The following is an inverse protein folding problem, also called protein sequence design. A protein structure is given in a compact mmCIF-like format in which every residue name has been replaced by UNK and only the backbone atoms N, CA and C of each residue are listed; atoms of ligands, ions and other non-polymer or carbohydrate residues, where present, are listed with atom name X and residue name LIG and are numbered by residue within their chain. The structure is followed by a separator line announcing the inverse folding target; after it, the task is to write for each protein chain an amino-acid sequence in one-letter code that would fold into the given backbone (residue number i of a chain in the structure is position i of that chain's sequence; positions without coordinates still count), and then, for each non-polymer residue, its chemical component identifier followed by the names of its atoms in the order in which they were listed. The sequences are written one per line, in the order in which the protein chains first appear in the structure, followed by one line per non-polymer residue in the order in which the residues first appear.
data_IF_321227535096
#
_entry.id   IF_321227535096
#
_cell.length_a   1.000
_cell.length_b   1.000
_cell.length_c   1.000
_cell.angle_alpha   90.00
_cell.angle_beta   90.00
_cell.angle_gamma   90.00
#
_symmetry.space_group_name_H-M   'P 1'
#
loop_
_entity.id
_entity.type
_entity.pdbx_description
1 polymer ?
#
# COMPACT_ATOMS: atom_id res chain seq x y z
N UNK A 1 -4.61 -7.30 31.87
CA UNK A 1 -5.15 -7.07 31.01
C UNK A 1 -5.35 -5.98 30.46
N UNK A 2 -4.18 -4.62 30.91
CA UNK A 2 -4.25 -3.37 31.16
C UNK A 2 -3.09 -3.54 29.13
N UNK A 3 -2.52 -4.62 29.10
CA UNK A 3 -1.30 -4.54 28.29
C UNK A 3 -2.27 -5.16 26.65
N UNK A 4 -3.38 -5.90 26.90
CA UNK A 4 -4.28 -5.79 25.53
C UNK A 4 -5.00 -4.40 25.32
N UNK A 5 -5.72 -3.64 26.14
CA UNK A 5 -6.59 -3.10 25.91
C UNK A 5 -5.83 -1.17 25.83
N UNK A 6 -4.52 -1.11 26.50
CA UNK A 6 -3.62 -0.02 26.75
C UNK A 6 -3.28 0.31 25.11
N UNK A 7 -2.28 -0.98 24.28
CA UNK A 7 -1.90 -1.24 22.97
C UNK A 7 -3.19 -1.33 21.96
N UNK A 8 -4.66 -1.33 22.12
CA UNK A 8 -5.50 -1.26 20.63
C UNK A 8 -5.47 0.02 20.57
N UNK A 9 -5.52 1.01 21.88
CA UNK A 9 -5.48 2.58 21.79
C UNK A 9 -4.32 3.51 20.85
N UNK A 10 -3.03 2.90 20.99
CA UNK A 10 -2.37 2.72 20.27
C UNK A 10 -2.49 2.60 18.66
N UNK A 11 -2.87 1.18 18.88
CA UNK A 11 -3.16 0.38 16.96
C UNK A 11 -4.15 1.30 16.36
N UNK A 12 -4.95 1.89 16.83
CA UNK A 12 -5.84 2.38 16.01
C UNK A 12 -5.46 4.20 15.37
N UNK A 13 -4.23 4.35 16.48
CA UNK A 13 -3.63 5.68 15.80
C UNK A 13 -2.67 5.49 14.76
N UNK A 14 -2.35 3.92 14.55
CA UNK A 14 -1.42 3.80 13.14
C UNK A 14 -2.04 2.98 12.30
N UNK A 15 -3.17 2.18 12.79
CA UNK A 15 -4.14 1.44 11.68
C UNK A 15 -5.25 1.08 12.37
N UNK A 16 -6.08 2.48 11.88
CA UNK A 16 -7.63 2.75 12.16
C UNK A 16 -8.34 1.94 11.73
N UNK A 17 -9.11 1.12 12.36
CA UNK A 17 -10.27 -0.01 12.02
C UNK A 17 -11.10 1.34 11.30
N UNK A 18 -11.37 0.24 9.96
CA UNK A 18 -12.87 2.14 9.27
C UNK A 18 -14.39 0.40 9.08
N UNK A 19 -14.96 1.29 8.71
CA UNK A 19 -16.18 0.40 7.89
C UNK A 19 -16.14 -0.35 7.00
N UNK A 20 -15.16 -0.06 6.09
CA UNK A 20 -14.58 -0.15 4.95
C UNK A 20 -12.82 -0.85 4.88
N UNK A 21 -12.65 -2.58 5.22
CA UNK A 21 -11.46 -2.67 5.45
C UNK A 21 -10.84 -3.14 4.02
N UNK A 22 -9.78 -3.86 4.31
CA UNK A 22 -8.75 -4.14 3.39
C UNK A 22 -9.04 -5.38 3.29
N UNK A 23 -9.21 -6.17 1.82
CA UNK A 23 -9.72 -8.02 1.49
C UNK A 23 -8.12 -8.46 2.03
N UNK A 24 -6.92 -7.59 2.42
CA UNK A 24 -6.18 -8.66 2.98
C UNK A 24 -6.25 -9.60 4.15
N UNK A 25 -7.25 -9.27 4.83
CA UNK A 25 -8.33 -9.94 6.06
C UNK A 25 -8.43 -11.58 5.23
N UNK A 26 -8.82 -11.40 4.30
CA UNK A 26 -9.94 -12.69 3.39
C UNK A 26 -8.32 -13.20 3.10
N UNK A 27 -7.64 -13.09 2.49
CA UNK A 27 -6.11 -13.40 2.05
C UNK A 27 -5.48 -13.76 2.73
N UNK A 28 -5.70 -13.48 3.98
CA UNK A 28 -4.60 -13.77 5.58
C UNK A 28 -5.12 -15.52 5.75
N UNK A 29 -6.50 -15.47 5.37
CA UNK A 29 -6.70 -16.81 6.02
C UNK A 29 -6.64 -18.33 5.24
N UNK A 30 -6.09 -17.64 3.53
CA UNK A 30 -5.53 -18.50 2.86
C UNK A 30 -3.89 -18.31 3.08
N UNK A 31 -3.83 -17.84 3.97
CA UNK A 31 -1.92 -17.93 4.74
C UNK A 31 -0.98 -16.73 4.13
N UNK A 32 -1.85 -15.95 2.85
CA UNK A 32 -0.96 -14.69 2.35
C UNK A 32 -1.40 -13.82 2.99
N UNK A 33 -0.38 -13.59 4.22
CA UNK A 33 -0.39 -12.45 5.09
C UNK A 33 1.00 -11.64 5.28
N UNK A 34 1.34 -10.65 4.68
CA UNK A 34 3.05 -10.01 4.53
C UNK A 34 3.30 -9.44 6.15
N UNK A 35 2.04 -9.01 6.84
CA UNK A 35 2.63 -8.59 7.98
C UNK A 35 3.64 -9.27 8.79
N UNK A 36 3.36 -11.03 8.68
CA UNK A 36 4.51 -12.16 9.87
C UNK A 36 5.54 -11.96 9.16
N UNK A 37 5.77 -11.58 8.02
CA UNK A 37 7.13 -11.50 7.37
C UNK A 37 8.10 -10.41 8.02
N UNK A 38 7.47 -9.27 7.78
CA UNK A 38 7.91 -8.07 8.03
C UNK A 38 8.44 -7.92 9.63
N UNK A 39 7.52 -8.56 10.74
CA UNK A 39 7.92 -8.27 12.36
C UNK A 39 8.57 -9.90 12.56
N UNK A 40 9.15 -10.28 11.68
CA UNK A 40 9.96 -11.81 12.45
C UNK A 40 11.79 -11.39 12.61
N UNK A 41 12.33 -11.58 12.85
CA UNK A 41 13.52 -11.41 13.18
C UNK A 41 14.40 -12.52 12.15
N UNK A 42 13.72 -13.62 12.19
CA UNK A 42 14.87 -15.10 11.46
C UNK A 42 14.80 -14.85 9.94
N UNK A 43 16.09 -14.16 9.62
CA UNK A 43 16.36 -13.73 7.81
C UNK A 43 16.05 -14.75 7.04
N UNK A 44 15.35 -15.27 5.70
CA UNK A 44 15.57 -16.07 4.95
C UNK A 44 14.66 -17.67 5.34
N UNK A 45 13.74 -16.93 6.26
CA UNK A 45 12.64 -17.89 7.01
C UNK A 45 12.06 -19.09 5.31
N UNK A 46 11.20 -20.51 5.59
CA UNK A 46 10.57 -20.86 4.70
C UNK A 46 9.55 -20.46 5.03
N UNK A 47 8.56 -19.27 5.53
CA UNK A 47 7.96 -18.80 5.56
C UNK A 47 7.82 -17.36 4.09
N UNK A 48 8.86 -16.88 4.21
CA UNK A 48 9.79 -15.79 3.43
C UNK A 48 9.49 -16.06 2.37
N UNK A 49 10.49 -17.19 1.79
CA UNK A 49 10.24 -17.95 0.74
C UNK A 49 9.26 -18.45 0.15
N UNK A 50 8.04 -18.96 1.04
CA UNK A 50 7.00 -19.38 0.80
C UNK A 50 6.07 -18.37 -0.14
N UNK A 51 5.90 -17.37 0.52
CA UNK A 51 5.25 -16.20 0.60
C UNK A 51 5.47 -15.58 -0.78
N UNK A 52 6.97 -14.62 -0.79
CA UNK A 52 7.20 -14.37 -1.58
C UNK A 52 7.70 -14.85 -2.94
N UNK A 53 7.48 -16.57 -2.99
CA UNK A 53 7.47 -17.20 -4.20
C UNK A 53 5.68 -17.08 -5.38
N UNK A 54 5.93 -16.95 -6.28
CA UNK A 54 4.95 -16.23 -6.55
C UNK A 54 4.54 -17.71 -7.76
N UNK A 55 5.29 -18.82 -7.25
CA UNK A 55 4.85 -20.04 -8.01
C UNK A 55 3.15 -20.54 -6.84
N UNK A 56 2.48 -21.16 -7.66
CA UNK A 56 1.54 -21.88 -7.09
C UNK A 56 0.60 -21.14 -5.88
N UNK A 57 0.43 -19.73 -6.39
CA UNK A 57 -0.74 -18.93 -5.76
C UNK A 57 -2.38 -18.65 -5.70
N UNK A 58 -2.63 -20.34 -6.69
CA UNK A 58 -3.91 -19.57 -7.21
C UNK A 58 -5.13 -20.05 -6.09
N UNK A 59 -4.60 -20.94 -5.33
CA UNK A 59 -5.74 -21.37 -4.04
C UNK A 59 -6.22 -20.24 -3.06
N UNK A 60 -5.06 -19.23 -3.16
CA UNK A 60 -5.23 -17.99 -2.01
C UNK A 60 -6.41 -17.46 -2.56
N UNK A 61 -6.48 -17.32 -4.95
CA UNK A 61 -7.37 -15.89 -4.68
C UNK A 61 -8.74 -17.22 -5.94
N UNK A 62 -9.05 -18.56 -5.45
CA UNK A 62 -9.57 -19.51 -5.39
C UNK A 62 -10.29 -19.23 -3.92
N UNK A 63 -9.55 -19.40 -2.79
CA UNK A 63 -10.27 -18.74 -1.51
C UNK A 63 -11.11 -17.47 -1.37
N UNK A 64 -10.09 -16.68 -2.23
CA UNK A 64 -10.59 -15.06 -2.36
C UNK A 64 -12.23 -14.71 -3.09
N UNK A 65 -11.85 -15.36 -3.85
CA UNK A 65 -13.42 -15.42 -5.13
C UNK A 65 -14.41 -16.40 -4.67
N UNK A 66 -14.15 -17.49 -3.43
CA UNK A 66 -15.35 -18.27 -2.80
C UNK A 66 -15.69 -16.90 -1.50
N UNK A 67 -15.15 -16.86 -0.93
CA UNK A 67 -15.51 -15.69 0.13
C UNK A 67 -16.30 -14.20 -0.31
N UNK A 68 -15.91 -14.27 -1.52
CA UNK A 68 -16.57 -12.72 -1.94
C UNK A 68 -17.96 -13.16 -2.35
N UNK A 69 -17.86 -14.36 -3.48
CA UNK A 69 -19.14 -15.25 -3.65
C UNK A 69 -20.15 -15.21 -2.95
N UNK A 70 -19.69 -15.72 -1.55
CA UNK A 70 -20.81 -15.44 0.00
C UNK A 70 -21.01 -14.48 0.08
N UNK A 71 -20.14 -13.31 0.58
CA UNK A 71 -20.56 -12.10 0.67
C UNK A 71 -21.89 -11.44 -0.55
N UNK A 72 -21.64 -11.75 -1.61
CA UNK A 72 -22.21 -11.56 -3.01
C UNK A 72 -24.10 -12.01 -2.97
N UNK A 73 -23.73 -13.15 -2.45
CA UNK A 73 -25.48 -13.75 -1.81
C UNK A 73 -26.04 -13.11 -1.17
N UNK A 74 -25.36 -12.66 0.45
CA UNK A 74 -26.10 -11.76 1.23
C UNK A 74 -26.66 -10.47 1.05
N UNK A 75 -25.20 -9.85 0.90
CA UNK A 75 -25.38 -8.32 0.21
C UNK A 75 -24.25 -7.63 -0.43
N UNK A 76 -24.48 -7.96 -1.48
CA UNK A 76 -24.06 -7.89 -3.26
C UNK A 76 -24.07 -6.13 -3.27
N UNK A 77 -22.66 -5.59 -4.08
CA UNK A 77 -22.34 -4.37 -3.80
C UNK A 77 -23.36 -4.23 -5.18
N UNK A 78 -24.27 -2.60 -4.83
CA UNK A 78 -24.95 -2.45 -6.21
C UNK A 78 -24.85 -1.84 -7.62
N UNK A 79 -23.07 -1.64 -7.88
CA UNK A 79 -22.60 -1.71 -9.29
C UNK A 79 -21.27 -2.63 -8.93
N UNK A 80 -20.66 -2.72 -8.36
CA UNK A 80 -19.09 -2.79 -8.24
C UNK A 80 -18.31 -3.47 -6.85
N UNK A 81 -17.56 -4.60 -6.64
CA UNK A 81 -16.82 -4.90 -5.97
C UNK A 81 -15.42 -3.84 -5.71
N UNK A 82 -15.25 -2.83 -4.67
CA UNK A 82 -13.80 -2.66 -4.35
C UNK A 82 -13.09 -2.88 -3.26
N UNK A 83 -11.96 -3.22 -3.68
CA UNK A 83 -11.18 -3.98 -2.82
C UNK A 83 -9.65 -3.22 -3.02
N UNK A 84 -9.02 -3.70 -1.94
CA UNK A 84 -8.11 -3.14 -1.90
C UNK A 84 -7.18 -3.25 -0.96
N UNK A 85 -5.73 -4.58 -0.94
CA UNK A 85 -4.84 -5.04 -0.37
C UNK A 85 -3.60 -4.51 -1.12
N UNK A 86 -2.16 -3.90 -0.69
CA UNK A 86 -1.04 -3.63 -1.19
C UNK A 86 -0.58 -5.06 -1.34
N UNK A 87 -0.72 -6.31 -1.16
CA UNK A 87 -0.29 -8.01 -1.76
C UNK A 87 -0.50 -7.93 -2.90
N UNK A 88 -1.80 -8.17 -3.06
CA UNK A 88 -2.17 -7.61 -4.55
C UNK A 88 -1.10 -7.30 -5.83
N UNK A 89 -0.36 -6.18 -5.38
CA UNK A 89 0.84 -5.52 -6.00
C UNK A 89 1.88 -6.62 -6.24
N UNK A 90 2.07 -7.95 -5.34
CA UNK A 90 3.01 -8.98 -5.70
C UNK A 90 2.39 -10.00 -6.67
N UNK A 91 1.21 -10.39 -6.97
CA UNK A 91 0.46 -11.13 -7.58
C UNK A 91 -0.55 -10.49 -8.23
N UNK A 92 -0.21 -9.79 -9.39
CA UNK A 92 -1.07 -9.45 -9.91
C UNK A 92 -1.90 -10.33 -11.43
N UNK A 93 -0.44 -10.82 -11.72
CA UNK A 93 -1.03 -11.90 -12.67
C UNK A 93 -1.69 -13.34 -12.23
N UNK A 94 -1.85 -13.33 -10.76
CA UNK A 94 -3.04 -14.81 -10.09
C UNK A 94 -4.47 -14.04 -9.98
N UNK A 95 -3.94 -12.59 -9.75
CA UNK A 95 -5.17 -11.77 -9.51
C UNK A 95 -6.24 -11.33 -10.54
N UNK A 96 -5.51 -11.66 -11.84
CA UNK A 96 -5.95 -10.85 -12.96
C UNK A 96 -6.29 -12.54 -13.46
N UNK A 97 -5.54 -13.73 -13.28
CA UNK A 97 -6.53 -14.66 -13.72
C UNK A 97 -7.78 -15.09 -13.36
N UNK A 98 -7.75 -14.51 -11.97
CA UNK A 98 -9.35 -14.63 -11.28
C UNK A 98 -10.11 -14.09 -11.73
N UNK A 99 -9.72 -12.86 -11.98
CA UNK A 99 -10.42 -11.52 -12.36
C UNK A 99 -9.86 -10.80 -13.39
N UNK A 100 -10.31 -11.49 -14.72
CA UNK A 100 -10.05 -10.87 -15.87
C UNK A 100 -10.57 -9.40 -16.47
N UNK A 101 -11.66 -9.49 -15.97
CA UNK A 101 -12.41 -8.26 -15.68
C UNK A 101 -12.18 -7.11 -15.05
N UNK A 102 -11.11 -7.26 -14.17
CA UNK A 102 -10.56 -6.36 -12.90
C UNK A 102 -10.42 -4.97 -13.60
N UNK A 103 -10.42 -3.90 -12.75
CA UNK A 103 -10.13 -2.78 -13.37
C UNK A 103 -9.03 -2.36 -11.89
N UNK A 104 -8.11 -2.22 -12.62
CA UNK A 104 -6.80 -1.73 -11.89
C UNK A 104 -6.41 -0.93 -11.50
N UNK A 105 -6.78 -0.01 -10.09
CA UNK A 105 -6.13 1.10 -9.91
C UNK A 105 -5.12 1.10 -8.98
N UNK A 106 -3.77 1.69 -9.70
CA UNK A 106 -2.32 1.45 -9.21
C UNK A 106 -2.14 2.86 -8.63
N UNK A 107 -2.29 3.41 -7.39
CA UNK A 107 -1.61 4.34 -6.65
C UNK A 107 0.17 4.38 -6.23
N UNK A 108 0.74 5.35 -6.96
CA UNK A 108 2.23 5.38 -6.63
C UNK A 108 2.13 6.44 -5.79
N UNK A 109 3.66 6.24 -4.72
CA UNK A 109 3.91 7.84 -4.05
C UNK A 109 5.71 7.14 -3.46
N UNK A 110 5.83 8.78 -3.32
CA UNK A 110 7.45 8.64 -3.78
C UNK A 110 8.19 7.51 -2.25
N UNK A 111 8.98 6.96 -2.47
CA UNK A 111 9.10 5.79 -1.91
C UNK A 111 10.08 6.47 -0.59
N UNK A 112 10.85 7.45 -0.30
CA UNK A 112 10.92 7.99 0.57
C UNK A 112 10.24 8.56 1.73
N UNK A 113 9.01 8.65 1.15
CA UNK A 113 7.93 8.65 2.37
C UNK A 113 7.21 7.27 2.79
N UNK A 114 7.17 6.64 1.48
CA UNK A 114 6.62 5.00 1.88
C UNK A 114 7.53 3.95 2.85
N UNK A 115 9.16 3.93 2.61
CA UNK A 115 9.82 3.52 3.50
C UNK A 115 9.58 3.75 4.94
N UNK A 116 9.81 4.84 4.91
CA UNK A 116 10.49 5.46 6.81
C UNK A 116 8.74 5.17 7.37
N UNK A 117 7.47 5.30 6.82
CA UNK A 117 6.30 5.14 7.37
C UNK A 117 5.90 3.59 7.46
N UNK A 118 6.29 2.33 6.63
CA UNK A 118 6.32 1.52 6.48
C UNK A 118 6.94 0.67 7.89
N UNK A 119 8.08 1.61 7.52
CA UNK A 119 9.10 0.59 8.64
C UNK A 119 8.60 0.89 10.39
N UNK A 120 8.00 2.36 9.75
CA UNK A 120 8.00 2.43 11.46
C UNK A 120 6.19 1.35 11.80
N UNK A 121 5.11 1.64 11.12
CA UNK A 121 4.47 0.68 11.25
C UNK A 121 4.37 -1.00 11.84
N UNK A 122 5.79 -1.25 10.85
CA UNK A 122 6.49 -2.81 11.29
C UNK A 122 7.56 -2.70 13.12
N UNK A 123 7.66 -1.45 12.81
CA UNK A 123 8.18 -1.47 14.70
C UNK A 123 7.27 -1.10 15.35
N UNK A 124 6.20 -0.92 15.45
CA UNK A 124 5.10 -0.57 15.80
C UNK A 124 4.47 -1.93 16.17
N UNK A 125 3.97 -2.74 15.32
CA UNK A 125 3.59 -4.09 15.28
C UNK A 125 4.51 -5.04 15.86
N UNK A 126 6.07 -4.91 15.55
CA UNK A 126 7.06 -5.63 16.42
C UNK A 126 6.52 -4.90 18.21
N UNK A 127 6.37 -4.38 18.40
CA UNK A 127 6.11 -3.76 20.13
C UNK A 127 5.14 -4.77 20.68
N UNK A 128 4.18 -4.82 19.75
CA UNK A 128 2.64 -5.66 19.85
C UNK A 128 3.33 -7.01 20.44
N UNK A 129 4.65 -7.88 19.98
CA UNK A 129 4.29 -9.20 19.95
C UNK A 129 5.51 -9.63 20.85
N UNK A 130 6.58 -8.83 20.75
CA UNK A 130 8.02 -8.89 21.30
C UNK A 130 8.13 -7.89 22.09
N UNK A 131 9.54 -7.91 23.35
CA UNK A 131 9.14 -6.97 23.92
C UNK A 131 10.37 -6.16 23.37
N UNK A 132 9.99 -4.79 24.14
CA UNK A 132 10.71 -3.18 23.56
C UNK A 132 12.37 -3.44 23.94
N UNK A 133 12.51 -4.37 24.87
CA UNK A 133 14.44 -4.41 25.16
C UNK A 133 14.96 -5.06 23.82
N UNK A 134 14.20 -5.86 23.14
CA UNK A 134 15.00 -6.68 21.66
C UNK A 134 15.25 -5.79 20.70
N UNK A 135 16.89 -4.89 21.18
CA UNK A 135 16.57 -3.84 19.77
C UNK A 135 17.34 -4.60 19.13
N UNK A 136 17.96 -6.04 18.95
CA UNK A 136 18.48 -6.17 17.69
C UNK A 136 17.39 -7.25 16.89
N UNK A 137 16.34 -7.64 17.60
CA UNK A 137 15.13 -8.62 16.94
C UNK A 137 14.47 -7.05 16.07
N UNK A 138 14.00 -5.97 16.76
CA UNK A 138 13.43 -4.66 16.35
C UNK A 138 14.43 -4.49 14.93
N UNK A 139 15.63 -4.26 15.10
CA UNK A 139 16.46 -3.60 13.70
C UNK A 139 16.41 -4.54 13.06
N UNK A 140 16.15 -5.99 13.30
CA UNK A 140 16.28 -7.12 12.04
C UNK A 140 14.70 -7.31 10.99
N UNK A 141 13.66 -6.92 12.22
CA UNK A 141 12.14 -6.78 11.30
C UNK A 141 12.50 -5.17 10.41
N UNK A 142 13.04 -4.61 10.61
CA UNK A 142 12.88 -3.07 10.30
C UNK A 142 14.09 -3.22 8.45
N UNK A 143 15.19 -4.21 8.81
CA UNK A 143 15.74 -4.63 7.55
C UNK A 143 14.67 -5.24 6.58
N UNK A 144 14.10 -6.13 7.30
CA UNK A 144 12.85 -7.66 6.44
C UNK A 144 11.55 -6.10 5.94
N UNK A 145 11.10 -4.97 6.75
CA UNK A 145 10.56 -4.17 6.34
C UNK A 145 10.36 -3.72 4.82
N UNK A 146 12.12 -2.94 4.84
CA UNK A 146 12.64 -2.78 3.89
C UNK A 146 12.85 -3.92 2.37
N UNK A 147 12.99 -5.04 2.83
CA UNK A 147 13.17 -6.03 1.73
C UNK A 147 12.08 -6.65 1.33
N UNK A 148 10.93 -6.42 1.83
CA UNK A 148 9.23 -6.50 1.50
C UNK A 148 8.96 -5.61 0.63
N UNK A 149 9.40 -4.48 0.65
CA UNK A 149 8.91 -3.24 0.00
C UNK A 149 10.17 -3.24 -1.19
N UNK A 150 10.88 -3.83 -1.00
CA UNK A 150 11.98 -4.31 -2.38
C UNK A 150 11.29 -5.18 -3.02
N UNK A 151 10.69 -6.58 -2.79
CA UNK A 151 9.99 -7.27 -2.95
C UNK A 151 8.74 -6.55 -3.78
N UNK A 152 8.01 -6.03 -3.40
CA UNK A 152 7.00 -5.10 -3.76
C UNK A 152 7.27 -4.38 -5.24
N UNK A 153 7.79 -3.64 -5.23
CA UNK A 153 8.70 -3.00 -6.13
C UNK A 153 9.19 -3.72 -6.96
N UNK A 154 9.78 -4.40 -6.94
CA UNK A 154 10.42 -5.43 -7.52
C UNK A 154 9.52 -6.18 -8.94
N UNK A 155 8.16 -6.47 -8.34
CA UNK A 155 7.17 -7.02 -9.01
C UNK A 155 6.37 -6.07 -9.75
N UNK A 156 6.08 -4.95 -9.22
CA UNK A 156 5.85 -3.72 -9.93
C UNK A 156 6.06 -3.66 -11.19
N UNK A 157 7.30 -3.94 -11.41
CA UNK A 157 8.29 -2.95 -12.05
C UNK A 157 8.49 -4.44 -13.12
N UNK A 158 8.84 -5.81 -12.61
CA UNK A 158 8.92 -6.84 -13.33
C UNK A 158 7.79 -6.90 -14.43
N UNK A 159 6.28 -6.43 -13.78
CA UNK A 159 4.65 -6.86 -14.03
C UNK A 159 4.45 -5.84 -15.19
N UNK A 160 5.53 -4.54 -15.42
CA UNK A 160 5.28 -3.51 -16.22
C UNK A 160 6.08 -3.24 -17.19
N UNK A 161 7.14 -4.34 -17.12
CA UNK A 161 8.53 -4.19 -18.17
C UNK A 161 8.30 -5.64 -18.78
N UNK A 162 8.02 -6.28 -18.57
CA UNK A 162 8.06 -7.74 -18.87
C UNK A 162 7.15 -7.59 -20.49
N UNK A 163 7.94 -8.47 -21.26
CA UNK A 163 7.55 -9.00 -22.83
C UNK A 163 5.88 -8.95 -23.21
N UNK A 164 5.14 -8.24 -23.88
CA UNK A 164 3.51 -8.00 -24.04
C UNK A 164 3.02 -8.82 -24.28
N UNK A 165 4.20 -10.16 -25.04
CA UNK A 165 3.82 -11.28 -26.01
C UNK A 165 3.30 -12.37 -25.19
N UNK A 166 3.55 -12.25 -23.50
CA UNK A 166 3.15 -13.63 -22.57
C UNK A 166 1.83 -13.42 -21.99
N UNK A 167 1.13 -12.04 -23.23
CA UNK A 167 0.17 -11.89 -22.31
C UNK A 167 -1.39 -11.79 -22.80
N UNK A 168 -2.33 -12.91 -22.53
CA UNK A 168 -3.45 -13.07 -23.70
C UNK A 168 -4.70 -11.78 -23.58
N UNK A 169 -4.34 -10.51 -22.47
CA UNK A 169 -4.82 -9.60 -22.48
C UNK A 169 -3.88 -8.63 -22.91
N UNK A 170 -4.61 -7.44 -23.00
CA UNK A 170 -3.89 -6.06 -22.69
C UNK A 170 -3.78 -5.91 -21.62
N UNK A 171 -2.94 -4.82 -21.46
CA UNK A 171 -2.45 -3.48 -20.07
C UNK A 171 -3.93 -2.50 -19.81
N UNK A 172 -4.74 -2.67 -20.83
CA UNK A 172 -5.81 -1.52 -20.95
C UNK A 172 -6.88 -1.32 -19.89
N UNK A 173 -6.82 -2.12 -18.65
CA UNK A 173 -7.55 -2.28 -17.08
C UNK A 173 -6.83 -1.60 -16.31
N UNK A 174 -5.79 -1.07 -16.51
CA UNK A 174 -4.92 -0.57 -15.12
C UNK A 174 -4.76 1.47 -15.35
N UNK A 175 -5.32 2.01 -14.31
CA UNK A 175 -4.93 3.65 -14.03
C UNK A 175 -4.19 3.32 -13.06
N UNK A 176 -3.08 4.11 -13.61
CA UNK A 176 -2.29 4.73 -12.64
C UNK A 176 -2.41 6.10 -11.85
N UNK A 177 -2.35 6.49 -10.27
CA UNK A 177 -2.66 7.62 -9.90
C UNK A 177 -1.43 7.67 -8.86
N UNK A 178 -0.94 8.84 -9.26
CA UNK A 178 0.20 9.94 -8.18
C UNK A 178 -0.63 9.98 -7.19
N UNK A 179 0.03 9.59 -6.05
CA UNK A 179 -0.21 10.03 -4.47
C UNK A 179 -0.99 11.35 -4.03
N UNK A 180 0.07 12.32 -4.39
CA UNK A 180 -0.07 13.77 -4.28
C UNK A 180 -0.96 14.26 -5.33
N UNK A 181 -1.16 13.70 -6.23
CA UNK A 181 -2.05 14.27 -7.38
C UNK A 181 -3.74 14.17 -6.97
N UNK A 182 -4.00 12.80 -6.71
CA UNK A 182 -4.97 12.17 -5.60
C UNK A 182 -5.22 13.09 -4.39
N UNK A 183 -4.01 13.60 -3.61
CA UNK A 183 -4.07 14.28 -2.35
C UNK A 183 -4.13 15.63 -2.51
N UNK A 184 -3.90 16.28 -3.65
CA UNK A 184 -4.47 18.11 -4.01
C UNK A 184 -5.15 18.05 -4.65
N UNK A 185 -6.09 16.96 -5.34
CA UNK A 185 -7.36 17.27 -6.36
C UNK A 185 -8.04 15.61 -6.20
N UNK A 186 -8.88 15.14 -4.74
CA UNK A 186 -9.12 14.46 -5.28
C UNK A 186 -10.03 13.77 -5.88
N UNK A 187 -11.71 14.71 -6.57
CA UNK A 187 -12.78 14.68 -6.55
C UNK A 187 -12.48 14.61 -8.19
N UNK A 188 -11.40 15.43 -8.77
CA UNK A 188 -10.42 15.21 -9.79
C UNK A 188 -10.21 14.29 -10.62
N UNK A 189 -9.41 14.01 -9.44
CA UNK A 189 -8.71 12.19 -9.93
C UNK A 189 -9.52 11.36 -9.93
N UNK A 190 -10.88 11.12 -8.93
CA UNK A 190 -12.33 10.09 -9.14
C UNK A 190 -12.75 10.05 -10.64
N UNK A 191 -12.70 11.71 -10.88
CA UNK A 191 -13.87 11.61 -12.20
C UNK A 191 -12.80 11.35 -13.48
N UNK A 192 -11.44 11.18 -13.26
CA UNK A 192 -10.37 10.39 -14.16
C UNK A 192 -10.81 9.29 -14.00
N UNK A 193 -10.44 8.51 -12.73
CA UNK A 193 -10.72 7.39 -13.14
C UNK A 193 -12.03 6.88 -14.09
N UNK A 194 -13.23 7.49 -13.39
CA UNK A 194 -14.58 7.19 -13.57
C UNK A 194 -15.06 7.60 -15.15
N UNK A 195 -14.02 8.38 -15.89
CA UNK A 195 -14.43 8.78 -17.24
C UNK A 195 -13.60 7.95 -18.12
N UNK A 196 -11.74 7.03 -17.05
CA UNK A 196 -11.20 6.31 -18.12
C UNK A 196 -11.93 4.85 -17.67
N UNK A 197 -12.54 3.81 -17.19
CA UNK A 197 -13.17 3.10 -17.14
C UNK A 197 -14.90 3.31 -18.03
N UNK A 198 -15.38 4.28 -18.36
CA UNK A 198 -16.51 4.33 -18.66
C UNK A 198 -17.96 4.35 -17.47
N UNK A 199 -17.29 4.37 -16.48
CA UNK A 199 -18.39 4.18 -14.85
C UNK A 199 -19.35 5.91 -15.09
N UNK A 200 -20.46 5.16 -14.80
CA UNK A 200 -21.62 6.25 -14.46
C UNK A 200 -21.34 7.69 -13.84
N UNK A 201 -21.12 8.61 -13.83
CA UNK A 201 -21.08 10.05 -13.16
C UNK A 201 -22.02 10.78 -12.60
N UNK A 202 -23.08 10.51 -11.49
CA UNK A 202 -23.84 11.63 -11.27
C UNK A 202 -23.70 12.33 -10.42
N UNK A 203 -24.27 13.62 -9.92
CA UNK A 203 -24.39 15.01 -9.40
C UNK A 203 -24.55 14.08 -7.44
N UNK A 204 -25.30 13.60 -7.73
CA UNK A 204 -25.56 12.65 -5.67
C UNK A 204 -24.51 11.87 -5.60
N UNK A 205 -24.05 11.35 -6.51
CA UNK A 205 -22.19 10.64 -6.44
C UNK A 205 -21.29 11.10 -5.96
N UNK A 206 -21.01 13.03 -6.95
CA UNK A 206 -19.88 13.74 -6.26
C UNK A 206 -20.64 14.87 -4.85
N UNK A 207 -21.65 15.01 -4.92
CA UNK A 207 -22.26 15.72 -3.50
C UNK A 207 -21.84 14.94 -2.18
N UNK A 208 -21.89 13.50 -2.30
CA UNK A 208 -21.73 12.52 -1.06
C UNK A 208 -20.22 12.36 -0.74
N UNK A 209 -19.26 12.29 -1.83
CA UNK A 209 -17.70 12.73 -2.09
C UNK A 209 -17.70 13.79 -0.85
N UNK A 210 -18.18 15.16 -1.40
CA UNK A 210 -17.74 15.98 -0.85
C UNK A 210 -18.21 16.07 0.46
N UNK A 211 -19.42 15.54 0.88
CA UNK A 211 -19.64 15.47 1.99
C UNK A 211 -18.35 14.87 3.06
N UNK A 212 -18.17 13.91 2.17
CA UNK A 212 -17.45 13.03 2.69
C UNK A 212 -16.49 13.20 3.05
N UNK A 213 -15.26 14.19 1.92
CA UNK A 213 -14.27 15.03 2.36
C UNK A 213 -14.25 16.07 3.23
N UNK A 214 -15.31 16.85 2.97
CA UNK A 214 -15.51 17.55 4.49
C UNK A 214 -15.49 16.65 5.89
N UNK A 215 -16.11 16.02 6.05
CA UNK A 215 -16.63 15.78 7.27
C UNK A 215 -15.33 14.23 7.88
N UNK A 216 -14.20 14.31 6.76
CA UNK A 216 -12.83 13.55 7.09
C UNK A 216 -11.78 14.16 6.23
N UNK A 217 -11.48 15.55 7.13
CA UNK A 217 -10.26 16.03 6.58
C UNK A 217 -9.30 15.28 6.18
N UNK A 218 -8.01 15.50 6.09
CA UNK A 218 -6.66 14.88 5.46
C UNK A 218 -6.21 15.05 7.19
N UNK A 219 -4.90 14.51 7.20
CA UNK A 219 -4.33 14.25 9.05
C UNK A 219 -5.15 14.25 10.12
N UNK A 220 -6.35 13.64 10.19
CA UNK A 220 -6.74 13.24 11.45
C UNK A 220 -6.48 12.43 11.97
N UNK A 221 -5.42 11.65 11.48
CA UNK A 221 -4.51 10.54 11.97
C UNK A 221 -3.12 11.12 12.39
N UNK A 222 -2.95 12.66 12.58
CA UNK A 222 -1.43 12.95 12.72
C UNK A 222 -0.32 13.04 11.64
N UNK A 223 0.18 13.98 11.34
CA UNK A 223 1.20 13.81 10.25
C UNK A 223 2.61 12.99 11.15
N UNK A 224 2.76 12.32 10.73
CA UNK A 224 4.43 12.05 11.38
C UNK A 224 5.62 12.65 10.44
N UNK A 225 6.01 13.23 11.01
CA UNK A 225 7.50 13.50 10.12
C UNK A 225 8.44 12.27 10.21
N UNK A 226 8.49 11.43 9.28
CA UNK A 226 9.17 10.08 9.25
C UNK A 226 10.69 10.55 8.74
N UNK A 227 11.55 9.92 9.45
CA UNK A 227 12.79 10.07 8.81
C UNK A 227 13.30 8.98 8.26
N UNK A 228 14.41 8.94 7.17
CA UNK A 228 15.32 8.46 6.37
C UNK A 228 16.05 8.25 7.61
N UNK A 229 16.58 9.19 7.97
CA UNK A 229 18.14 8.76 8.30
C UNK A 229 18.09 7.65 9.63
N UNK A 230 16.67 7.94 10.30
CA UNK A 230 16.26 6.84 11.59
C UNK A 230 16.50 5.27 11.46
N UNK A 231 16.26 5.18 9.71
CA UNK A 231 16.45 3.56 9.20
C UNK A 231 17.58 3.48 8.58
N UNK A 232 18.54 4.39 8.72
CA UNK A 232 20.14 4.15 8.00
C UNK A 232 19.71 4.68 6.42
N UNK A 233 18.88 5.22 6.26
CA UNK A 233 18.72 5.50 4.77
C UNK A 233 19.05 6.78 4.12
N UNK A 234 19.34 6.97 3.13
CA UNK A 234 19.55 8.45 2.82
C UNK A 234 18.84 8.49 1.18
N UNK A 235 18.36 9.95 0.54
CA UNK A 235 17.38 9.72 -0.59
C UNK A 235 17.97 9.15 -1.74
N UNK A 236 19.58 9.57 -1.57
CA UNK A 236 20.68 9.17 -2.27
C UNK A 236 20.12 7.41 -2.93
N UNK A 237 20.14 6.71 -1.59
CA UNK A 237 19.95 5.25 -1.90
C UNK A 237 18.83 4.91 -1.99
N UNK A 238 17.48 5.77 -1.96
CA UNK A 238 16.52 5.44 -2.10
C UNK A 238 16.32 5.71 -3.99
N UNK A 239 16.78 7.00 -4.31
CA UNK A 239 16.69 6.74 -5.69
C UNK A 239 17.71 5.42 -6.55
N UNK A 240 18.47 5.60 -5.96
CA UNK A 240 19.79 4.55 -6.59
C UNK A 240 18.82 3.02 -6.34
N UNK A 241 17.99 3.07 -5.50
CA UNK A 241 17.53 1.37 -5.24
C UNK A 241 16.07 1.14 -6.02
N UNK A 242 15.71 2.43 -6.40
CA UNK A 242 14.19 2.02 -7.01
C UNK A 242 14.19 3.03 -8.20
N UNK A 243 15.50 2.99 -9.12
CA UNK A 243 15.58 3.98 -10.21
C UNK A 243 14.19 3.62 -11.30
N UNK A 244 14.10 2.40 -11.49
CA UNK A 244 13.47 2.17 -12.39
C UNK A 244 11.61 2.07 -12.25
N UNK A 245 11.44 1.85 -10.80
CA UNK A 245 10.51 2.52 -10.27
C UNK A 245 10.26 3.98 -10.50
N UNK A 246 10.96 4.78 -9.98
CA UNK A 246 10.86 6.34 -10.17
C UNK A 246 10.68 6.80 -11.36
N UNK A 247 11.24 6.18 -12.55
CA UNK A 247 11.66 6.49 -13.88
C UNK A 247 10.29 6.05 -14.92
N UNK A 248 9.69 4.67 -14.23
CA UNK A 248 7.84 4.12 -15.08
C UNK A 248 7.08 4.93 -13.97
N UNK A 249 7.22 5.64 -13.26
CA UNK A 249 5.92 5.96 -12.06
C UNK A 249 6.08 7.35 -11.76
N UNK A 250 7.45 7.93 -11.58
CA UNK A 250 7.07 9.01 -10.63
C UNK A 250 8.19 10.47 -11.20
N UNK A 251 8.74 9.88 -12.34
CA UNK A 251 9.21 10.73 -13.47
C UNK A 251 8.17 11.85 -14.11
N UNK A 252 7.10 11.57 -14.66
CA UNK A 252 6.13 11.28 -15.59
C UNK A 252 4.77 11.91 -14.81
N UNK A 253 4.73 12.82 -13.92
CA UNK A 253 3.80 13.56 -13.55
C UNK A 253 2.63 14.55 -14.54
N UNK A 254 2.11 13.94 -15.49
CA UNK A 254 1.40 14.71 -16.46
C UNK A 254 0.47 16.19 -16.19
N UNK A 255 0.43 16.60 -14.32
CA UNK A 255 -0.13 17.47 -13.98
C UNK A 255 1.12 18.37 -13.61
N UNK A 256 2.74 18.67 -13.58
CA UNK A 256 3.48 19.43 -13.61
C UNK A 256 3.57 19.99 -12.68
N UNK A 257 4.95 19.93 -12.12
CA UNK A 257 5.85 20.09 -10.63
C UNK A 257 5.97 19.15 -9.63
N UNK A 258 7.13 18.86 -10.09
CA UNK A 258 8.24 18.14 -8.64
C UNK A 258 8.95 19.37 -8.50
N UNK A 259 8.47 20.15 -7.43
CA UNK A 259 9.52 21.08 -7.00
C UNK A 259 10.59 19.94 -6.40
N UNK A 260 11.63 19.72 -6.61
CA UNK A 260 12.49 19.05 -6.04
C UNK A 260 13.21 19.85 -4.43
N UNK A 261 12.77 20.92 -4.33
CA UNK A 261 13.22 21.99 -3.48
C UNK A 261 12.78 22.56 -2.11
N UNK A 262 11.36 21.99 -1.38
CA UNK A 262 10.58 22.73 -0.64
C UNK A 262 10.91 21.93 1.04
N UNK A 263 11.45 20.62 1.26
CA UNK A 263 11.61 20.35 2.23
C UNK A 263 12.70 20.31 2.99
N UNK A 264 13.73 21.42 2.51
CA UNK A 264 15.07 21.68 3.33
C UNK A 264 15.15 22.81 3.63
N UNK A 265 14.39 23.44 4.58
CA UNK A 265 14.71 24.54 5.32
C UNK A 265 13.78 24.60 6.59
N UNK A 266 13.75 23.26 7.45
CA UNK A 266 12.56 23.23 9.14
C UNK A 266 13.79 22.05 10.07
N UNK A 267 14.99 22.62 9.77
CA UNK A 267 15.76 21.90 10.39
C UNK A 267 16.65 22.41 11.23
N UNK A 268 16.37 23.96 10.88
CA UNK A 268 17.15 24.96 11.64
C UNK A 268 16.35 25.95 12.48
N UNK A 269 15.66 25.73 13.33
CA UNK A 269 15.11 26.48 14.60
C UNK A 269 14.60 25.80 15.56
N UNK A 270 14.86 24.75 16.36
CA UNK A 270 14.95 24.69 17.76
C UNK A 270 15.46 24.27 18.19
N UNK A 271 16.94 25.29 19.09
CA UNK A 271 17.27 25.34 19.93
C UNK A 271 17.52 27.49 20.22
N UNK A 272 17.00 27.00 21.47
CA UNK A 272 17.14 28.33 22.16
C UNK A 272 15.35 28.98 22.25
N UNK A 273 14.63 28.21 23.45
CA UNK A 273 13.65 29.26 24.24
C UNK A 273 13.79 28.17 25.57
#
# INVERSE_FOLDING_TARGET
MDKLFGRASEIASYHAIFPIEEDVYILRQAGLGTFYIAITSDEESVSDSWILNLISKNFAYDYHETFLRILNSVDAPRSHWLLKAPIHSVYLDTLLRHYPHAVLLMVHRRLDEVLPSYCQLMRYFYNLYFEESDLTGRDASTRRAIQVIDKFIKCIVEFHTRPQQLIDEPYSNIFHVLYDDLMGKQIATVRRIYDHFGLPWSEEFEAKMRIWLRDNPQGKQGRHAYSLTEFGLTREDIEQRYANYIELFLRSSPLGVVNSDQHASNDTQVQNA
#
